data_IF_048137125529
#
_entry.id   IF_048137125529
#
_cell.length_a   1.000
_cell.length_b   1.000
_cell.length_c   1.000
_cell.angle_alpha   90.00
_cell.angle_beta   90.00
_cell.angle_gamma   90.00
#
_symmetry.space_group_name_H-M   'P 1'
#
loop_
_entity.id
_entity.type
_entity.pdbx_description
1 polymer ?
#
# COMPACT_ATOMS: atom_id res chain seq x y z
N UNK A 1 20.84 13.03 -4.94
CA UNK A 1 20.23 11.81 -5.30
C UNK A 1 18.74 12.82 -5.92
N UNK A 2 18.34 12.55 -6.96
CA UNK A 2 17.26 13.39 -7.60
C UNK A 2 15.84 12.71 -6.80
N UNK A 3 15.06 13.99 -6.49
CA UNK A 3 13.49 14.03 -5.99
C UNK A 3 12.92 12.45 -6.80
N UNK A 4 12.89 12.29 -7.84
CA UNK A 4 12.22 11.24 -8.36
C UNK A 4 12.38 9.72 -7.99
N UNK A 5 13.73 9.84 -7.72
CA UNK A 5 14.50 8.70 -6.87
C UNK A 5 13.92 7.76 -6.04
N UNK A 6 14.10 9.22 -4.99
CA UNK A 6 13.22 9.10 -3.69
C UNK A 6 11.81 8.92 -3.20
N UNK A 7 11.11 9.64 -4.59
CA UNK A 7 9.53 8.93 -4.75
C UNK A 7 9.38 7.80 -5.24
N UNK A 8 10.29 7.47 -6.37
CA UNK A 8 9.80 5.39 -6.57
C UNK A 8 10.88 4.79 -5.48
N UNK A 9 11.66 5.38 -4.64
CA UNK A 9 12.54 4.54 -3.42
C UNK A 9 11.23 3.90 -2.46
N UNK A 10 10.68 4.98 -2.12
CA UNK A 10 9.87 5.31 -0.85
C UNK A 10 8.49 5.12 -0.90
N UNK A 11 7.80 5.18 -2.20
CA UNK A 11 6.32 5.05 -3.21
C UNK A 11 6.32 3.76 -4.02
N UNK A 12 7.32 3.59 -4.44
CA UNK A 12 7.18 2.80 -5.57
C UNK A 12 6.47 1.15 -5.34
N UNK A 13 6.55 0.91 -4.15
CA UNK A 13 5.94 -0.76 -3.83
C UNK A 13 4.09 -0.46 -4.00
N UNK A 14 4.11 0.88 -3.10
CA UNK A 14 2.87 1.45 -3.23
C UNK A 14 2.05 1.43 -4.19
N UNK A 15 2.70 2.44 -5.36
CA UNK A 15 2.43 2.52 -6.68
C UNK A 15 1.91 1.42 -7.40
N UNK A 16 3.25 -0.03 -7.03
CA UNK A 16 3.22 -1.36 -7.44
C UNK A 16 1.85 -1.63 -7.28
N UNK A 17 1.53 -1.75 -6.26
CA UNK A 17 0.55 -2.42 -5.41
C UNK A 17 -1.31 -2.14 -6.04
N UNK A 18 -0.47 -0.47 -6.12
CA UNK A 18 -2.24 0.31 -6.60
C UNK A 18 -2.35 0.05 -8.06
N UNK A 19 -1.38 -0.18 -9.03
CA UNK A 19 -1.21 -0.20 -10.33
C UNK A 19 -1.54 -1.75 -10.58
N UNK A 20 -1.52 -2.94 -9.71
CA UNK A 20 -2.07 -3.99 -9.84
C UNK A 20 -3.54 -4.02 -9.57
N UNK A 21 -4.18 -3.33 -8.37
CA UNK A 21 -4.91 -3.46 -7.93
C UNK A 21 -6.34 -2.64 -8.92
N UNK A 22 -5.42 -1.93 -9.66
CA UNK A 22 -6.90 -1.29 -10.85
C UNK A 22 -6.76 -2.01 -12.15
N UNK A 23 -5.28 -2.93 -12.59
CA UNK A 23 -5.97 -3.82 -13.36
C UNK A 23 -6.63 -4.87 -12.80
N UNK A 24 -6.38 -5.71 -11.91
CA UNK A 24 -7.28 -6.91 -11.28
C UNK A 24 -8.60 -6.52 -11.43
N UNK A 25 -9.18 -5.17 -10.54
CA UNK A 25 -10.48 -4.55 -11.03
C UNK A 25 -10.83 -4.47 -12.18
N UNK A 26 -9.91 -3.45 -13.41
CA UNK A 26 -10.07 -3.76 -14.72
C UNK A 26 -10.89 -5.20 -15.25
N UNK A 27 -10.08 -6.14 -14.87
CA UNK A 27 -10.50 -7.87 -15.45
C UNK A 27 -12.39 -7.69 -14.38
N UNK A 28 -12.62 -7.66 -13.41
CA UNK A 28 -14.04 -7.53 -13.09
C UNK A 28 -15.26 -6.97 -13.82
N UNK A 29 -14.85 -6.01 -14.82
CA UNK A 29 -15.54 -5.47 -15.43
C UNK A 29 -16.20 -6.34 -16.81
N UNK A 30 -15.11 -6.98 -17.16
CA UNK A 30 -15.37 -7.80 -18.31
C UNK A 30 -16.04 -8.82 -18.18
N UNK A 31 -16.38 -9.59 -16.70
CA UNK A 31 -16.65 -10.43 -16.29
C UNK A 31 -18.26 -10.41 -15.68
N UNK A 32 -19.51 -9.78 -16.51
CA UNK A 32 -20.52 -9.42 -15.94
C UNK A 32 -21.48 -10.99 -15.85
N UNK A 33 -20.99 -11.95 -16.27
CA UNK A 33 -22.31 -12.97 -16.01
C UNK A 33 -20.98 -14.09 -15.52
N UNK A 34 -20.31 -14.49 -14.72
CA UNK A 34 -19.30 -15.17 -14.31
C UNK A 34 -19.65 -14.89 -12.75
N UNK A 35 -20.00 -15.71 -11.64
CA UNK A 35 -19.46 -15.72 -10.58
C UNK A 35 -18.46 -15.35 -9.70
N UNK A 36 -17.15 -15.52 -10.87
CA UNK A 36 -15.36 -15.11 -10.51
C UNK A 36 -15.41 -13.72 -10.19
N UNK A 37 -16.75 -12.94 -11.03
CA UNK A 37 -16.27 -11.07 -10.50
C UNK A 37 -16.07 -10.70 -9.30
N UNK A 38 -16.74 -11.41 -7.75
CA UNK A 38 -16.82 -11.55 -6.90
C UNK A 38 -15.05 -11.96 -6.15
N UNK A 39 -14.27 -12.40 -6.56
CA UNK A 39 -13.38 -13.02 -6.28
C UNK A 39 -12.22 -11.62 -6.54
N UNK A 40 -12.31 -11.05 -8.00
CA UNK A 40 -11.56 -10.35 -8.59
C UNK A 40 -11.60 -8.63 -7.44
N UNK A 41 -12.82 -8.49 -7.24
CA UNK A 41 -13.53 -7.46 -6.24
C UNK A 41 -12.68 -7.48 -5.43
N UNK A 42 -12.64 -8.62 -4.40
CA UNK A 42 -12.12 -9.17 -3.38
C UNK A 42 -10.57 -9.16 -3.69
N UNK A 43 -9.65 -9.33 -4.08
CA UNK A 43 -8.48 -9.34 -4.70
C UNK A 43 -8.17 -7.80 -4.87
N UNK A 44 -8.90 -7.14 -5.51
CA UNK A 44 -8.19 -5.85 -5.65
C UNK A 44 -8.55 -5.18 -4.27
N UNK A 45 -9.76 -5.67 -3.73
CA UNK A 45 -9.61 -4.97 -2.18
C UNK A 45 -8.53 -5.29 -1.04
N UNK A 46 -8.33 -6.48 -1.24
CA UNK A 46 -7.35 -6.84 -0.27
C UNK A 46 -5.86 -6.36 -1.23
N UNK A 47 -5.35 -5.91 -2.27
CA UNK A 47 -4.42 -5.21 -2.60
C UNK A 47 -4.66 -3.49 -1.87
N UNK A 48 -6.21 -2.86 -2.13
CA UNK A 48 -5.73 -1.78 -1.67
C UNK A 48 -5.94 -1.88 -0.06
N UNK A 49 -6.35 -2.78 1.05
CA UNK A 49 -6.17 -3.24 1.90
C UNK A 49 -4.51 -3.17 2.66
N UNK A 50 -4.19 -3.87 1.50
CA UNK A 50 -2.17 -3.64 1.57
C UNK A 50 -2.00 -2.44 1.65
N UNK A 51 -2.27 -1.39 1.01
CA UNK A 51 -1.34 -0.33 0.72
C UNK A 51 -1.94 0.30 2.22
N UNK A 52 -2.77 0.52 2.83
CA UNK A 52 -3.47 0.77 4.16
C UNK A 52 -3.04 0.65 5.55
N UNK A 53 -2.28 -1.34 5.37
CA UNK A 53 -1.71 -1.78 6.70
C UNK A 53 -0.37 -1.09 6.51
N UNK A 54 0.20 -1.13 5.31
CA UNK A 54 2.04 -0.51 4.84
C UNK A 54 1.82 0.81 5.31
N UNK A 55 0.80 2.00 5.00
CA UNK A 55 0.63 3.33 5.57
C UNK A 55 1.05 2.93 7.19
N UNK A 56 -0.65 2.22 7.64
CA UNK A 56 -0.03 1.89 9.20
C UNK A 56 1.27 1.68 9.72
N UNK A 57 2.16 0.50 9.57
CA UNK A 57 3.31 0.40 9.97
C UNK A 57 3.92 1.29 9.68
N UNK A 58 4.36 1.83 8.79
CA UNK A 58 5.00 3.36 8.37
C UNK A 58 4.84 4.34 9.30
N UNK A 59 3.69 4.40 9.67
CA UNK A 59 3.07 5.77 10.89
C UNK A 59 3.08 5.30 12.34
N UNK A 60 3.46 3.35 12.55
CA UNK A 60 3.59 3.24 13.86
C UNK A 60 5.23 3.19 14.09
N UNK A 61 5.92 2.74 13.00
CA UNK A 61 7.54 2.56 13.08
C UNK A 61 7.79 4.43 13.20
N UNK A 62 7.21 5.62 12.96
CA UNK A 62 7.83 6.54 12.79
C UNK A 62 7.60 7.43 13.92
N UNK A 63 6.27 6.86 14.65
CA UNK A 63 5.92 7.31 16.38
C UNK A 63 7.17 6.57 17.05
N UNK A 64 6.80 5.12 16.54
CA UNK A 64 8.08 4.48 17.48
C UNK A 64 9.39 5.24 17.63
N UNK A 65 9.83 5.38 16.78
CA UNK A 65 11.22 5.93 16.77
C UNK A 65 11.33 7.27 16.98
N UNK A 66 10.45 8.07 16.55
CA UNK A 66 10.64 9.78 17.50
C UNK A 66 10.07 9.66 19.36
N UNK A 67 9.59 8.61 20.14
CA UNK A 67 9.63 7.97 20.93
C UNK A 67 10.91 7.60 21.47
N UNK A 68 11.33 6.39 21.26
CA UNK A 68 12.87 6.38 21.25
C UNK A 68 13.80 7.43 21.02
N UNK A 69 13.93 8.55 20.50
CA UNK A 69 14.81 9.62 20.44
C UNK A 69 14.22 10.17 21.26
N UNK A 70 13.61 10.40 21.88
CA UNK A 70 12.46 11.23 23.02
C UNK A 70 13.36 10.84 24.30
N UNK A 71 13.23 9.37 24.75
CA UNK A 71 13.72 8.68 25.57
C UNK A 71 15.66 8.75 25.87
N UNK A 72 16.19 8.47 24.66
CA UNK A 72 17.51 8.68 24.38
C UNK A 72 18.35 9.79 24.46
N UNK A 73 17.67 11.36 24.51
CA UNK A 73 17.78 12.21 25.15
C UNK A 73 17.48 12.92 26.16
N UNK A 74 17.12 12.11 26.95
CA UNK A 74 16.50 12.39 29.00
C UNK A 74 17.22 11.37 29.43
N UNK A 75 18.10 10.63 29.33
CA UNK A 75 19.65 9.84 29.45
C UNK A 75 21.14 10.77 29.07
#
# INVERSE_FOLDING_TARGET
MSRFLQLFLNYGLVLAILVWAATVAMMAYHLEESPWRWAFILLSLAGLGTVGVIFWIRRYVKSSMKALQQAGKIQ
#
